data_IF_441967108555
#
_entry.id   IF_441967108555
#
_cell.length_a   1.000
_cell.length_b   1.000
_cell.length_c   1.000
_cell.angle_alpha   90.00
_cell.angle_beta   90.00
_cell.angle_gamma   90.00
#
_symmetry.space_group_name_H-M   'P 1'
#
loop_
_entity.id
_entity.type
_entity.pdbx_description
1 polymer ?
#
# COMPACT_ATOMS: atom_id res chain seq x y z
N UNK A 1 18.77 -20.54 14.29
CA UNK A 1 18.64 -19.06 13.78
C UNK A 1 17.75 -18.85 12.79
N UNK A 2 17.40 -19.80 11.45
CA UNK A 2 15.87 -19.80 11.08
C UNK A 2 14.56 -20.06 11.58
N UNK A 3 14.58 -20.68 12.65
CA UNK A 3 13.38 -20.46 13.46
C UNK A 3 13.19 -19.36 14.57
N UNK A 4 14.22 -18.58 14.95
CA UNK A 4 14.32 -17.54 15.42
C UNK A 4 13.63 -16.18 14.85
N UNK A 5 14.23 -15.99 13.37
CA UNK A 5 14.53 -15.01 12.54
C UNK A 5 13.26 -14.91 11.73
N UNK A 6 13.35 -15.77 10.68
CA UNK A 6 11.62 -16.28 9.88
C UNK A 6 10.46 -15.22 10.49
N UNK A 7 9.93 -16.33 11.76
CA UNK A 7 8.88 -15.54 12.22
C UNK A 7 8.99 -14.31 12.93
N UNK A 8 9.57 -13.49 13.09
CA UNK A 8 9.50 -11.85 12.92
C UNK A 8 9.13 -11.27 11.89
N UNK A 9 9.36 -11.69 10.38
CA UNK A 9 8.69 -11.58 9.27
C UNK A 9 7.26 -11.49 9.53
N UNK A 10 6.74 -12.52 9.40
CA UNK A 10 5.65 -13.15 9.76
C UNK A 10 4.66 -12.23 10.89
N UNK A 11 4.97 -12.27 12.21
CA UNK A 11 3.93 -11.53 12.69
C UNK A 11 4.41 -10.33 13.30
N UNK A 12 5.34 -9.53 12.79
CA UNK A 12 5.07 -8.08 12.00
C UNK A 12 4.39 -7.79 11.08
N UNK A 13 4.35 -8.82 10.26
CA UNK A 13 3.59 -8.03 8.90
C UNK A 13 2.16 -8.24 9.40
N UNK A 14 1.90 -9.00 10.21
CA UNK A 14 0.28 -9.50 10.50
C UNK A 14 0.17 -8.07 11.20
N UNK A 15 0.93 -7.84 12.41
CA UNK A 15 0.38 -6.89 13.02
C UNK A 15 0.82 -5.51 12.67
N UNK A 16 1.62 -5.24 11.54
CA UNK A 16 1.47 -4.12 11.10
C UNK A 16 0.67 -3.65 9.68
N UNK A 17 -0.23 -4.62 8.99
CA UNK A 17 -1.12 -4.43 8.27
C UNK A 17 -2.19 -3.53 8.93
N UNK A 18 -2.74 -3.98 9.90
CA UNK A 18 -3.30 -2.57 10.46
C UNK A 18 -3.42 -1.17 10.46
N UNK A 19 -2.04 -1.12 11.67
CA UNK A 19 -1.88 0.98 11.60
C UNK A 19 -1.31 0.67 10.31
N UNK A 20 -0.98 0.13 9.21
CA UNK A 20 -0.15 0.77 7.89
C UNK A 20 -1.45 1.06 7.00
N UNK A 21 -2.31 0.58 7.15
CA UNK A 21 -3.81 0.35 6.43
C UNK A 21 -4.46 1.39 7.00
N UNK A 22 -4.34 1.29 8.47
CA UNK A 22 -5.45 3.13 8.95
C UNK A 22 -4.82 4.22 8.80
N UNK A 23 -3.06 3.95 8.66
CA UNK A 23 -2.27 5.34 8.38
C UNK A 23 -2.51 5.43 6.60
N UNK A 24 -2.61 4.73 5.81
CA UNK A 24 -3.17 4.99 4.48
C UNK A 24 -4.01 5.35 4.41
N UNK A 25 -5.32 5.25 4.90
CA UNK A 25 -6.47 5.91 4.93
C UNK A 25 -6.65 7.18 5.21
N UNK A 26 -5.59 7.64 6.33
CA UNK A 26 -5.35 8.92 7.31
C UNK A 26 -4.57 9.72 6.27
N UNK A 27 -3.14 9.05 6.02
CA UNK A 27 -2.40 10.29 5.37
C UNK A 27 -2.21 10.34 3.69
N UNK A 28 -2.96 9.37 2.87
CA UNK A 28 -2.95 9.24 1.59
C UNK A 28 -1.65 8.51 1.38
N UNK A 29 -1.84 8.29 -0.13
CA UNK A 29 -0.68 7.28 -0.64
C UNK A 29 0.76 7.56 -0.50
N UNK A 30 0.91 8.79 -0.20
CA UNK A 30 2.04 9.77 -0.38
C UNK A 30 3.27 9.07 0.85
N UNK A 31 2.64 9.29 1.78
CA UNK A 31 3.66 8.89 3.27
C UNK A 31 3.89 7.52 3.34
N UNK A 32 2.90 6.73 2.86
CA UNK A 32 3.01 5.43 2.77
C UNK A 32 4.10 4.77 1.75
N UNK A 33 3.72 5.13 0.66
CA UNK A 33 5.02 4.87 0.10
C UNK A 33 6.46 5.48 0.10
N UNK A 34 6.71 6.69 0.81
CA UNK A 34 8.18 7.30 1.46
C UNK A 34 8.33 6.47 3.12
N UNK A 35 7.13 5.75 3.83
CA UNK A 35 7.69 4.56 4.88
C UNK A 35 7.74 3.69 3.76
N UNK A 36 7.55 3.01 3.11
CA UNK A 36 8.13 1.92 2.27
C UNK A 36 9.49 2.19 1.73
N UNK A 37 9.83 2.88 1.48
CA UNK A 37 11.30 3.35 0.87
C UNK A 37 12.13 3.23 2.19
N UNK A 38 11.68 4.10 2.93
CA UNK A 38 12.70 3.91 4.39
C UNK A 38 12.72 2.92 4.95
N UNK A 39 12.00 2.53 4.92
CA UNK A 39 12.06 0.71 5.54
C UNK A 39 12.93 -0.38 4.63
N UNK A 40 12.61 0.01 3.07
CA UNK A 40 14.03 -0.68 2.24
C UNK A 40 14.77 -0.63 2.46
N UNK A 41 15.12 0.85 2.57
CA UNK A 41 17.01 1.44 3.04
C UNK A 41 17.38 1.01 4.40
N UNK A 42 16.44 0.83 5.50
CA UNK A 42 17.06 0.38 6.59
C UNK A 42 17.46 -1.22 6.40
N UNK A 43 16.66 -1.63 5.86
CA UNK A 43 16.57 -3.40 5.66
C UNK A 43 18.16 -3.21 5.02
N UNK A 44 18.13 -2.85 3.93
CA UNK A 44 19.28 -3.37 2.91
C UNK A 44 20.68 -3.01 3.94
N UNK A 45 21.30 -1.46 4.08
CA UNK A 45 22.17 -1.34 5.10
C UNK A 45 22.18 -2.10 6.09
N UNK A 46 20.99 -2.87 7.26
CA UNK A 46 21.87 -3.96 7.73
C UNK A 46 21.83 -5.49 7.34
N UNK A 47 21.90 -5.18 6.08
CA UNK A 47 22.19 -6.78 5.46
C UNK A 47 23.73 -6.44 4.98
N UNK A 48 24.08 -5.33 4.75
CA UNK A 48 25.35 -4.78 4.17
C UNK A 48 26.29 -4.56 5.60
N UNK A 49 25.90 -4.11 6.82
CA UNK A 49 26.77 -3.99 7.85
C UNK A 49 26.33 -4.58 8.93
N UNK A 50 25.45 -4.99 9.17
CA UNK A 50 25.01 -5.60 10.78
C UNK A 50 25.24 -6.83 10.52
N UNK A 51 25.67 -8.06 11.93
CA UNK A 51 25.93 -9.32 11.92
C UNK A 51 25.16 -9.72 13.03
N UNK A 52 24.76 -10.96 12.90
CA UNK A 52 24.33 -11.47 14.23
C UNK A 52 22.59 -11.90 14.35
N UNK A 53 21.99 -12.64 15.05
CA UNK A 53 20.32 -13.03 15.14
C UNK A 53 19.72 -11.73 14.85
N UNK A 54 19.96 -11.18 16.26
CA UNK A 54 19.09 -9.66 16.88
C UNK A 54 18.94 -8.80 15.36
N UNK A 55 20.13 -8.76 14.55
CA UNK A 55 20.06 -7.77 13.35
C UNK A 55 19.49 -8.31 12.40
N UNK A 56 19.05 -9.42 11.95
CA UNK A 56 18.51 -10.45 11.56
C UNK A 56 17.35 -10.08 11.78
N UNK A 57 16.51 -10.28 13.01
CA UNK A 57 15.34 -10.21 13.41
C UNK A 57 14.67 -8.78 13.23
N UNK A 58 15.62 -7.65 13.32
CA UNK A 58 15.12 -6.01 12.70
C UNK A 58 15.30 -5.84 11.28
N UNK A 59 16.15 -6.55 10.42
CA UNK A 59 16.01 -6.50 8.83
C UNK A 59 14.30 -7.41 8.57
N UNK A 60 14.09 -8.48 9.26
CA UNK A 60 12.89 -9.31 9.20
C UNK A 60 11.48 -8.31 9.82
N UNK A 61 11.78 -7.80 10.87
CA UNK A 61 10.28 -6.59 11.10
C UNK A 61 10.33 -5.44 10.07
N UNK A 62 11.46 -4.86 9.63
CA UNK A 62 11.55 -3.95 8.93
C UNK A 62 11.25 -4.34 7.58
N UNK A 63 11.35 -5.51 6.77
CA UNK A 63 10.69 -5.93 5.95
C UNK A 63 9.22 -6.51 6.08
N UNK A 64 8.73 -7.03 6.84
CA UNK A 64 7.11 -7.23 7.88
C UNK A 64 7.10 -5.70 7.28
N UNK A 65 7.08 -4.46 7.55
CA UNK A 65 6.73 -3.12 7.60
C UNK A 65 6.86 -3.24 5.68
N UNK A 66 7.29 -3.48 4.74
CA UNK A 66 7.33 -2.84 3.07
C UNK A 66 5.94 -3.79 2.91
N UNK A 67 6.69 -5.34 3.06
CA UNK A 67 5.29 -6.02 2.82
C UNK A 67 3.79 -5.56 3.35
N UNK A 68 3.31 -5.15 4.79
CA UNK A 68 2.35 -4.68 4.85
C UNK A 68 2.32 -2.86 4.47
N UNK A 69 2.98 -2.19 4.24
CA UNK A 69 2.39 -1.16 2.76
C UNK A 69 2.29 -1.34 1.44
N UNK A 70 2.71 -2.17 1.34
CA UNK A 70 2.75 -2.96 -0.83
C UNK A 70 1.21 -3.29 -0.56
N UNK A 71 0.52 -4.03 0.42
CA UNK A 71 -0.75 -4.27 0.42
C UNK A 71 -1.86 -3.51 0.70
N UNK A 72 -1.40 -2.27 1.60
CA UNK A 72 -2.48 -1.13 1.43
C UNK A 72 -1.86 -0.57 0.50
N UNK A 73 -0.90 -0.25 0.06
CA UNK A 73 -0.78 0.32 -1.32
C UNK A 73 -1.58 0.09 -2.51
N UNK A 74 -1.70 -1.42 -2.88
CA UNK A 74 -2.74 -1.89 -3.72
C UNK A 74 -3.80 -1.95 -3.70
N UNK A 75 -4.50 -1.47 -1.94
CA UNK A 75 -5.87 -1.47 -1.69
C UNK A 75 -5.93 -0.14 -2.28
N UNK A 76 -5.30 0.79 -2.12
CA UNK A 76 -5.51 1.85 -1.98
C UNK A 76 -5.51 2.08 -3.96
N UNK A 77 -4.53 2.10 -4.39
CA UNK A 77 -4.94 1.79 -6.10
C UNK A 77 -6.08 1.25 -6.66
N UNK A 78 -6.72 0.12 -6.66
CA UNK A 78 -7.51 -0.24 -6.80
C UNK A 78 -9.09 0.74 -6.36
N UNK A 79 -8.99 1.80 -5.17
CA UNK A 79 -9.78 2.16 -4.54
C UNK A 79 -10.35 3.54 -5.41
N UNK A 80 -9.00 3.69 -5.98
CA UNK A 80 -8.51 5.61 -6.81
C UNK A 80 -9.36 5.16 -8.17
N UNK A 81 -9.07 3.79 -8.50
CA UNK A 81 -9.29 3.53 -10.38
C UNK A 81 -10.79 3.48 -10.22
N UNK A 82 -11.50 3.34 -11.43
CA UNK A 82 -13.06 3.66 -11.75
C UNK A 82 -12.77 1.21 -12.43
N UNK A 83 -14.00 1.52 -12.10
CA UNK A 83 -14.12 -0.61 -12.20
C UNK A 83 -14.14 -0.97 -13.80
N UNK A 84 -13.96 -0.11 -14.84
CA UNK A 84 -14.21 -0.19 -15.76
C UNK A 84 -12.58 -0.42 -16.40
N UNK A 85 -11.62 -0.01 -16.01
CA UNK A 85 -9.71 -0.14 -15.85
C UNK A 85 -9.26 -1.33 -15.23
N UNK A 86 -9.97 -1.54 -14.02
CA UNK A 86 -9.42 -2.60 -12.98
C UNK A 86 -8.66 -3.27 -13.57
N UNK A 87 -8.68 -4.30 -14.72
CA UNK A 87 -8.51 -5.48 -15.61
C UNK A 87 -6.80 -4.89 -16.03
N UNK A 88 -7.23 -3.81 -16.76
CA UNK A 88 -5.80 -3.07 -16.93
C UNK A 88 -4.90 -2.58 -16.39
N UNK A 89 -5.22 -2.30 -14.97
CA UNK A 89 -4.75 -1.63 -14.16
C UNK A 89 -4.29 -2.72 -13.29
N UNK A 90 -4.76 -3.88 -12.98
CA UNK A 90 -4.11 -4.98 -12.12
C UNK A 90 -3.76 -6.19 -13.27
N UNK A 91 -3.60 -5.93 -14.61
CA UNK A 91 -2.29 -6.60 -15.74
C UNK A 91 -1.37 -6.15 -15.56
N UNK A 92 -1.53 -4.35 -15.81
CA UNK A 92 -0.21 -3.96 -15.45
C UNK A 92 0.28 -3.92 -14.13
N UNK A 93 0.07 -3.84 -13.43
CA UNK A 93 0.96 -4.25 -11.90
C UNK A 93 0.95 -5.23 -11.73
N UNK A 94 0.46 -6.77 -11.81
CA UNK A 94 0.54 -7.96 -11.79
C UNK A 94 2.19 -8.38 -12.87
N UNK A 95 1.88 -7.73 -14.50
CA UNK A 95 3.05 -7.85 -15.19
C UNK A 95 4.45 -7.58 -15.21
N UNK A 96 4.22 -6.19 -14.48
CA UNK A 96 5.74 -5.27 -14.31
C UNK A 96 6.13 -5.99 -12.94
N UNK A 97 5.38 -6.15 -12.51
CA UNK A 97 6.12 -7.37 -11.03
C UNK A 97 6.75 -8.60 -11.41
N UNK A 98 5.98 -9.20 -11.91
CA UNK A 98 6.36 -10.91 -12.78
C UNK A 98 7.65 -10.34 -13.37
N UNK A 99 7.79 -9.33 -14.25
CA UNK A 99 8.57 -8.83 -15.08
C UNK A 99 10.06 -8.37 -14.48
N UNK A 100 10.07 -7.92 -13.63
CA UNK A 100 11.38 -7.36 -12.73
C UNK A 100 11.41 -8.51 -11.92
N UNK A 101 10.71 -9.40 -11.14
CA UNK A 101 11.00 -10.44 -10.47
C UNK A 101 11.95 -11.52 -11.28
N UNK A 102 11.39 -11.79 -12.44
CA UNK A 102 12.46 -12.21 -13.70
C UNK A 102 13.91 -11.95 -14.19
N UNK A 103 13.74 -10.72 -14.33
CA UNK A 103 14.96 -9.56 -14.39
C UNK A 103 15.68 -9.22 -13.59
N UNK A 104 15.77 -9.77 -12.25
CA UNK A 104 16.13 -9.14 -11.39
C UNK A 104 16.60 -10.71 -10.91
N UNK A 105 15.90 -11.46 -11.20
CA UNK A 105 16.48 -12.97 -11.31
C UNK A 105 17.59 -13.55 -12.05
N UNK A 106 17.35 -13.53 -13.43
CA UNK A 106 18.40 -12.80 -14.18
C UNK A 106 19.76 -12.43 -13.90
N UNK A 107 19.57 -10.74 -13.67
CA UNK A 107 20.68 -9.93 -13.52
C UNK A 107 21.43 -10.80 -12.33
N UNK A 108 20.48 -11.15 -11.32
CA UNK A 108 21.13 -11.54 -9.90
C UNK A 108 21.99 -12.57 -10.40
N UNK A 109 21.96 -13.90 -10.64
CA UNK A 109 22.39 -14.88 -11.52
C UNK A 109 23.41 -14.59 -12.10
N UNK A 110 23.75 -14.03 -13.10
CA UNK A 110 24.32 -13.63 -14.38
C UNK A 110 25.82 -12.87 -13.08
N UNK A 111 25.39 -11.91 -12.48
CA UNK A 111 26.29 -11.21 -11.88
C UNK A 111 27.12 -11.92 -11.00
N UNK A 112 26.23 -12.91 -10.48
CA UNK A 112 27.24 -13.84 -9.18
C UNK A 112 28.11 -15.11 -10.15
N UNK A 113 27.80 -15.45 -11.04
CA UNK A 113 28.18 -16.64 -11.45
C UNK A 113 29.09 -16.67 -13.14
N UNK A 114 28.89 -14.96 -13.58
CA UNK A 114 30.08 -14.86 -14.52
C UNK A 114 31.40 -13.84 -14.19
N UNK A 115 30.75 -12.83 -13.42
CA UNK A 115 31.33 -11.87 -12.72
C UNK A 115 31.87 -12.37 -11.19
N UNK A 116 31.69 -13.04 -10.84
CA UNK A 116 32.18 -13.72 -9.43
C UNK A 116 31.66 -12.81 -8.96
N UNK A 117 30.84 -11.44 -8.80
CA UNK A 117 30.28 -10.59 -8.01
C UNK A 117 29.92 -10.84 -6.55
N UNK A 118 30.75 -11.03 -5.10
CA UNK A 118 30.16 -11.05 -4.31
C UNK A 118 28.98 -10.96 -3.23
N UNK A 119 28.39 -11.38 -2.47
CA UNK A 119 26.94 -11.09 -2.34
C UNK A 119 26.84 -9.63 -1.43
N UNK A 120 28.33 -9.04 -1.18
CA UNK A 120 28.41 -7.78 -0.63
C UNK A 120 27.86 -6.36 -1.96
N UNK A 121 28.08 -6.98 -2.84
CA UNK A 121 28.15 -6.01 -3.59
C UNK A 121 26.68 -6.44 -4.65
N UNK A 122 26.06 -7.15 -4.65
CA UNK A 122 24.91 -7.49 -4.96
C UNK A 122 23.77 -6.69 -4.26
N UNK A 123 24.11 -6.66 -2.87
CA UNK A 123 22.87 -5.89 -2.11
C UNK A 123 23.58 -4.63 -1.77
N UNK A 124 24.90 -4.34 -2.04
CA UNK A 124 24.88 -2.61 -2.48
C UNK A 124 24.56 -1.95 -3.43
N UNK A 125 24.32 -2.44 -4.98
CA UNK A 125 23.54 -2.62 -6.12
C UNK A 125 22.43 -2.45 -5.86
N UNK A 126 21.71 -2.94 -5.15
CA UNK A 126 20.22 -2.92 -4.34
C UNK A 126 19.89 -2.23 -3.91
N UNK A 127 20.72 -1.65 -2.89
CA UNK A 127 20.55 -0.57 -2.28
C UNK A 127 20.32 0.86 -2.62
N UNK A 128 21.47 0.73 -3.82
CA UNK A 128 21.53 1.88 -4.92
C UNK A 128 20.29 1.89 -5.79
N UNK A 129 19.94 0.83 -6.28
CA UNK A 129 18.58 1.04 -6.83
C UNK A 129 16.99 1.11 -6.36
N UNK A 130 17.19 0.62 -4.75
CA UNK A 130 16.62 1.39 -3.82
C UNK A 130 16.24 2.86 -3.92
N UNK A 131 17.46 3.49 -3.14
CA UNK A 131 17.95 4.35 -2.62
C UNK A 131 17.38 5.61 -3.85
N UNK A 132 17.47 5.26 -5.43
CA UNK A 132 17.07 6.12 -6.37
C UNK A 132 15.61 6.26 -6.87
N UNK A 133 15.00 4.57 -6.42
CA UNK A 133 13.76 4.73 -6.56
C UNK A 133 12.46 5.59 -5.44
N UNK A 134 13.36 5.73 -4.28
CA UNK A 134 13.02 6.35 -3.17
C UNK A 134 13.71 7.96 -3.55
N UNK A 135 13.73 8.15 -4.19
CA UNK A 135 14.22 9.53 -4.86
C UNK A 135 13.16 10.38 -5.46
N UNK A 136 13.27 9.09 -6.45
CA UNK A 136 11.79 9.19 -7.44
C UNK A 136 10.34 9.74 -7.02
N UNK A 137 10.15 8.44 -6.17
CA UNK A 137 9.43 9.00 -5.15
C UNK A 137 8.37 10.09 -5.07
N UNK A 138 10.22 10.87 -4.60
CA UNK A 138 9.41 12.43 -4.32
C UNK A 138 8.69 13.57 -5.38
N UNK A 139 9.22 13.15 -6.47
CA UNK A 139 9.22 13.66 -7.76
C UNK A 139 7.41 13.04 -8.08
N UNK A 140 6.90 12.51 -7.76
CA UNK A 140 6.00 11.59 -7.63
C UNK A 140 4.31 12.43 -7.32
N UNK A 141 3.04 12.93 -8.15
CA UNK A 141 2.44 14.25 -8.11
C UNK A 141 1.23 13.62 -6.76
N UNK A 142 1.69 14.20 -5.45
CA UNK A 142 0.02 14.16 -4.95
C UNK A 142 -0.96 14.08 -5.53
N UNK A 143 -2.12 13.13 -4.79
CA UNK A 143 -3.16 12.50 -5.88
C UNK A 143 -4.44 13.78 -4.56
N UNK A 144 -5.08 14.39 -5.36
CA UNK A 144 -5.96 15.13 -4.69
C UNK A 144 -7.55 14.45 -4.26
N UNK A 145 -7.38 13.23 -5.08
CA UNK A 145 -8.86 12.65 -4.17
C UNK A 145 -8.58 11.48 -3.18
N UNK A 146 -9.41 11.73 -1.81
CA UNK A 146 -9.00 10.97 -1.00
C UNK A 146 -10.42 10.16 -0.85
N UNK A 147 -10.65 8.55 -0.52
CA UNK A 147 -10.84 7.25 -0.50
C UNK A 147 -12.76 7.31 -0.51
N UNK A 148 -12.90 8.51 0.46
CA UNK A 148 -13.97 8.62 0.93
C UNK A 148 -15.06 9.87 0.83
N UNK A 149 -14.16 11.16 0.31
CA UNK A 149 -14.96 12.43 0.22
C UNK A 149 -15.70 12.82 -0.95
N UNK A 150 -16.12 12.01 -1.83
CA UNK A 150 -16.91 12.40 -3.03
C UNK A 150 -18.15 11.62 -3.61
N UNK A 151 -18.88 10.59 -2.67
CA UNK A 151 -20.27 10.35 -3.17
C UNK A 151 -21.48 11.31 -2.82
N UNK A 152 -21.21 12.20 -2.52
CA UNK A 152 -22.43 12.83 -2.23
C UNK A 152 -22.48 14.35 -3.22
N UNK A 153 -21.78 14.40 -4.24
CA UNK A 153 -22.01 15.41 -5.17
C UNK A 153 -22.21 14.94 -6.50
N UNK A 154 -22.82 13.06 -6.55
CA UNK A 154 -23.31 13.02 -8.14
C UNK A 154 -24.31 13.57 -7.99
N UNK A 155 -25.15 14.52 -8.75
CA UNK A 155 -26.44 14.67 -8.87
C UNK A 155 -27.41 13.78 -9.17
N UNK A 156 -28.37 12.95 -8.66
CA UNK A 156 -29.04 12.06 -9.20
C UNK A 156 -29.61 12.44 -10.37
N UNK A 157 -29.02 11.54 -11.77
CA UNK A 157 -29.65 11.91 -13.11
C UNK A 157 -30.98 11.21 -12.81
N UNK A 158 -31.78 11.61 -12.28
CA UNK A 158 -32.94 10.71 -12.48
C UNK A 158 -33.63 10.37 -14.23
N UNK A 159 -34.17 9.91 -14.28
CA UNK A 159 -34.56 9.61 -16.04
C UNK A 159 -36.10 10.07 -16.41
N UNK A 160 -35.86 10.60 -17.10
CA UNK A 160 -37.77 11.72 -17.58
C UNK A 160 -37.33 10.96 -18.78
N UNK A 161 -38.87 10.94 -19.45
CA UNK A 161 -39.22 10.50 -20.47
C UNK A 161 -39.63 11.59 -21.96
N UNK A 162 -39.74 11.39 -22.87
CA UNK A 162 -39.82 12.05 -24.25
C UNK A 162 -40.83 13.14 -24.06
N UNK A 163 -40.35 14.73 -24.25
CA UNK A 163 -41.47 14.92 -25.56
C UNK A 163 -41.01 16.05 -26.31
N UNK A 164 -41.05 16.41 -27.34
CA UNK A 164 -40.72 17.06 -28.41
C UNK A 164 -41.46 18.97 -28.02
N UNK A 165 -41.09 19.68 -28.72
CA UNK A 165 -41.65 20.86 -28.72
C UNK A 165 -40.87 22.20 -28.00
N UNK A 166 -40.45 23.75 -28.37
CA UNK A 166 -40.23 24.64 -27.94
C UNK A 166 -41.24 25.48 -28.97
N UNK A 167 -40.92 27.02 -28.93
CA UNK A 167 -40.63 27.61 -28.20
C UNK A 167 -42.30 29.20 -28.21
N UNK A 168 -43.03 29.32 -27.05
CA UNK A 168 -43.13 31.20 -27.44
C UNK A 168 -43.21 31.86 -26.10
N UNK A 169 -42.93 32.95 -26.43
CA UNK A 169 -42.84 34.33 -25.62
C UNK A 169 -43.57 34.47 -24.62
N UNK A 170 -43.37 35.57 -23.61
CA UNK A 170 -43.46 37.10 -23.22
C UNK A 170 -43.37 37.08 -21.56
N UNK A 171 -42.71 38.30 -21.76
CA UNK A 171 -42.70 39.38 -21.28
C UNK A 171 -42.64 39.89 -19.39
N UNK A 172 -41.73 40.38 -18.86
CA UNK A 172 -41.49 41.10 -17.55
C UNK A 172 -42.47 42.16 -17.93
N UNK A 173 -43.21 42.53 -16.34
CA UNK A 173 -42.16 43.88 -15.61
C UNK A 173 -41.93 43.57 -14.23
N UNK A 174 -40.83 43.96 -13.84
CA UNK A 174 -40.69 44.99 -12.35
C UNK A 174 -41.16 44.46 -11.19
N UNK A 175 -40.42 44.93 -10.12
CA UNK A 175 -40.30 45.79 -9.15
C UNK A 175 -39.22 45.39 -8.14
N UNK A 176 -38.60 45.92 -7.53
CA UNK A 176 -37.36 46.74 -6.49
C UNK A 176 -38.20 46.58 -5.18
N UNK A 177 -37.03 45.57 -4.45
CA UNK A 177 -36.61 45.98 -2.67
C UNK A 177 -34.84 45.88 -2.13
N UNK A 178 -34.64 46.80 -2.44
CA UNK A 178 -33.61 47.09 -1.08
C UNK A 178 -34.16 47.08 0.10
N UNK A 179 -33.87 46.90 1.40
CA UNK A 179 -32.27 47.07 2.29
C UNK A 179 -32.53 46.30 3.30
N UNK A 180 -31.15 46.34 3.86
CA UNK A 180 -30.50 46.50 5.54
C UNK A 180 -30.27 45.92 6.09
N UNK A 181 -28.66 46.36 5.89
CA UNK A 181 -27.50 45.61 6.65
C UNK A 181 -27.54 46.19 8.41
N UNK A 182 -26.51 45.21 9.18
CA UNK A 182 -26.64 45.85 10.62
C UNK A 182 -24.98 44.72 11.03
N UNK A 183 -24.31 45.55 10.48
CA UNK A 183 -22.53 45.40 11.44
C UNK A 183 -23.13 45.86 12.69
N UNK A 184 -22.08 44.72 13.51
CA UNK A 184 -21.43 45.65 15.21
C UNK A 184 -20.67 44.31 15.61
N UNK A 185 -19.63 44.86 15.80
CA UNK A 185 -18.22 44.07 16.09
C UNK A 185 -18.36 43.82 17.58
N UNK A 186 -17.67 43.44 18.55
CA UNK A 186 -17.31 43.36 19.82
C UNK A 186 -16.28 42.37 21.15
N UNK A 187 -15.05 41.92 20.08
CA UNK A 187 -13.71 41.28 20.52
C UNK A 187 -14.10 40.77 22.38
N UNK A 188 -13.86 39.66 22.55
CA UNK A 188 -13.15 39.01 23.51
C UNK A 188 -12.12 37.80 23.41
N UNK A 189 -11.51 37.37 24.09
CA UNK A 189 -10.10 36.44 23.27
C UNK A 189 -10.42 34.97 23.36
N UNK A 190 -9.89 34.32 22.78
CA UNK A 190 -9.08 33.06 22.60
C UNK A 190 -8.97 32.25 24.53
N UNK A 191 -9.44 31.31 24.28
CA UNK A 191 -8.49 30.34 24.94
C UNK A 191 -7.96 28.78 24.00
N UNK A 192 -6.76 29.14 23.60
CA UNK A 192 -5.91 28.04 23.96
C UNK A 192 -6.51 26.80 23.64
N UNK A 193 -6.14 25.93 22.29
CA UNK A 193 -5.25 24.86 22.29
C UNK A 193 -5.42 23.54 22.80
N UNK A 194 -6.11 23.29 23.43
CA UNK A 194 -6.21 21.85 24.02
C UNK A 194 -7.29 20.70 23.66
N UNK A 195 -7.49 20.97 22.11
CA UNK A 195 -8.36 20.31 21.60
C UNK A 195 -7.80 18.99 20.46
N UNK A 196 -6.49 19.31 20.44
CA UNK A 196 -6.29 17.92 19.37
C UNK A 196 -6.03 16.59 19.62
N UNK A 197 -5.79 16.47 20.61
CA UNK A 197 -5.48 14.90 21.21
C UNK A 197 -7.30 14.28 20.85
N UNK A 198 -8.06 15.00 21.83
CA UNK A 198 -9.65 14.56 21.84
C UNK A 198 -10.59 14.07 20.16
N UNK A 199 -10.48 15.04 20.07
CA UNK A 199 -11.00 15.05 18.37
C UNK A 199 -10.16 13.88 17.20
N UNK A 200 -8.80 13.61 18.07
CA UNK A 200 -7.82 12.30 17.02
C UNK A 200 -8.69 11.45 17.37
N UNK A 201 -8.59 10.61 18.74
CA UNK A 201 -9.55 9.41 19.38
C UNK A 201 -10.74 9.28 18.94
N UNK A 202 -11.42 10.49 19.44
CA UNK A 202 -12.94 9.65 18.44
C UNK A 202 -13.28 9.78 17.07
N UNK A 203 -12.05 10.66 16.42
CA UNK A 203 -12.15 10.23 14.72
C UNK A 203 -11.64 8.75 14.21
N UNK A 204 -10.69 8.33 15.18
CA UNK A 204 -9.84 6.56 15.15
C UNK A 204 -10.61 5.61 15.46
N UNK A 205 -11.60 5.88 16.75
CA UNK A 205 -12.55 4.90 17.21
C UNK A 205 -13.85 5.08 16.07
N UNK A 206 -14.30 6.03 15.26
CA UNK A 206 -14.96 6.37 14.73
C UNK A 206 -14.71 5.65 13.26
N UNK A 207 -13.62 5.94 12.80
CA UNK A 207 -13.38 4.78 11.54
C UNK A 207 -13.10 3.58 12.04
N UNK A 208 -12.63 2.65 13.13
CA UNK A 208 -13.08 1.38 13.47
C UNK A 208 -13.76 1.09 13.40
N UNK A 209 -15.06 1.78 14.29
CA UNK A 209 -16.24 1.45 13.81
C UNK A 209 -17.19 1.18 12.65
N UNK A 210 -16.77 2.25 11.38
CA UNK A 210 -17.24 2.38 10.64
C UNK A 210 -16.21 0.78 9.84
N UNK A 211 -15.08 0.83 9.34
CA UNK A 211 -14.08 -0.68 9.24
C UNK A 211 -14.82 -1.95 9.96
N UNK A 212 -15.54 -1.65 11.20
CA UNK A 212 -16.01 -3.46 11.44
C UNK A 212 -17.44 -3.48 10.80
N UNK A 213 -18.45 -2.21 10.49
CA UNK A 213 -19.49 -2.30 9.90
C UNK A 213 -19.21 -3.10 8.12
N UNK A 214 -18.57 -2.29 7.74
CA UNK A 214 -18.42 -2.79 6.93
C UNK A 214 -17.59 -4.15 6.38
N UNK A 215 -17.03 -4.38 7.21
CA UNK A 215 -16.04 -5.51 7.40
C UNK A 215 -17.04 -6.67 7.52
N UNK A 216 -18.28 -6.55 8.36
CA UNK A 216 -19.94 -7.60 8.17
C UNK A 216 -20.30 -7.31 7.40
N UNK A 217 -20.53 -6.29 6.70
CA UNK A 217 -21.23 -6.15 5.40
C UNK A 217 -20.74 -7.17 4.17
N UNK A 218 -19.52 -6.81 3.75
CA UNK A 218 -18.31 -7.49 3.44
C UNK A 218 -18.95 -8.91 2.90
N UNK A 219 -18.03 -9.67 4.16
CA UNK A 219 -18.06 -10.77 4.86
C UNK A 219 -19.34 -11.55 4.74
N UNK A 220 -20.34 -11.10 5.16
CA UNK A 220 -21.86 -10.97 4.66
C UNK A 220 -22.28 -12.10 3.22
N UNK A 221 -21.36 -12.00 2.22
CA UNK A 221 -21.35 -12.53 1.10
C UNK A 221 -20.84 -13.76 1.35
N UNK A 222 -21.28 -15.13 1.33
CA UNK A 222 -20.33 -16.22 1.17
C UNK A 222 -19.68 -16.37 0.00
N UNK A 223 -20.09 -15.81 -0.94
CA UNK A 223 -18.94 -15.44 -2.24
C UNK A 223 -17.28 -14.88 -1.93
N UNK A 224 -17.68 -13.87 -1.26
CA UNK A 224 -16.75 -12.92 -1.09
C UNK A 224 -15.83 -14.06 0.53
N UNK A 225 -16.51 -14.42 1.13
CA UNK A 225 -15.97 -14.95 2.15
C UNK A 225 -14.99 -15.87 1.81
N UNK A 226 -15.33 -17.26 0.91
CA UNK A 226 -15.31 -17.88 -0.11
C UNK A 226 -13.70 -17.73 -0.53
N UNK A 227 -13.57 -16.50 -1.26
CA UNK A 227 -12.42 -15.95 -1.83
C UNK A 227 -11.92 -15.41 -1.18
N UNK A 228 -12.12 -15.05 0.04
CA UNK A 228 -10.89 -14.60 0.82
C UNK A 228 -10.46 -15.75 1.47
N UNK A 229 -11.01 -17.13 2.11
CA UNK A 229 -10.66 -17.77 2.64
C UNK A 229 -9.69 -18.81 1.67
N UNK A 230 -9.71 -18.85 0.30
CA UNK A 230 -9.24 -19.29 -0.48
C UNK A 230 -7.98 -18.48 -0.76
N UNK A 231 -7.82 -16.94 -0.81
CA UNK A 231 -6.59 -16.34 -1.21
C UNK A 231 -5.71 -16.29 0.33
N UNK A 232 -6.28 -16.23 1.44
CA UNK A 232 -5.18 -16.57 3.00
C UNK A 232 -5.23 -17.87 2.82
N UNK A 233 -5.84 -19.16 2.79
CA UNK A 233 -4.98 -20.28 2.43
C UNK A 233 -3.97 -20.44 1.62
N UNK A 234 -4.46 -19.76 0.34
CA UNK A 234 -2.83 -19.92 -0.66
C UNK A 234 -1.49 -19.56 -0.37
N UNK A 235 -2.09 -18.11 0.05
CA UNK A 235 -1.04 -17.03 0.49
C UNK A 235 -0.01 -17.45 1.82
N UNK A 236 -0.86 -18.47 2.46
CA UNK A 236 -0.14 -18.78 3.94
C UNK A 236 0.52 -20.32 2.79
N UNK A 237 0.00 -20.78 2.02
CA UNK A 237 1.08 -21.82 1.59
C UNK A 237 2.02 -21.27 0.78
N UNK A 238 2.00 -20.47 0.24
CA UNK A 238 3.00 -19.75 -1.07
C UNK A 238 3.99 -19.54 -0.02
N UNK A 239 3.95 -18.50 1.25
CA UNK A 239 4.43 -17.57 2.17
C UNK A 239 5.95 -18.80 2.86
N UNK A 240 4.63 -20.14 2.97
CA UNK A 240 5.46 -21.16 3.35
C UNK A 240 6.80 -22.04 2.94
N UNK A 241 6.33 -22.13 1.51
CA UNK A 241 7.17 -22.60 0.55
C UNK A 241 8.01 -21.85 0.22
N UNK A 242 8.01 -20.54 -0.29
CA UNK A 242 9.25 -19.39 -0.26
C UNK A 242 10.37 -19.29 1.47
N UNK A 243 9.59 -19.54 2.23
CA UNK A 243 10.65 -19.44 3.23
C UNK A 243 11.30 -20.15 3.92
N UNK A 244 10.92 -21.49 3.12
CA UNK A 244 11.57 -22.76 4.11
C UNK A 244 12.02 -23.70 3.19
N UNK A 245 11.46 -22.89 1.51
CA UNK A 245 12.23 -24.16 0.11
C UNK A 245 14.12 -24.03 0.16
N UNK A 246 14.71 -22.60 0.61
CA UNK A 246 15.75 -22.39 0.00
C UNK A 246 16.55 -23.21 1.69
N UNK A 247 15.90 -22.69 2.52
CA UNK A 247 16.59 -24.11 3.90
C UNK A 247 16.58 -25.37 3.22
N UNK A 248 15.87 -25.79 2.62
CA UNK A 248 15.49 -27.07 2.79
C UNK A 248 16.73 -27.48 1.58
N UNK A 249 17.00 -26.77 0.34
CA UNK A 249 17.58 -27.14 -0.43
C UNK A 249 19.29 -27.39 0.31
N UNK A 250 19.52 -26.20 1.40
CA UNK A 250 21.16 -26.09 1.77
C UNK A 250 21.09 -27.46 2.69
N UNK A 251 20.15 -28.04 3.32
CA UNK A 251 20.15 -29.01 4.26
C UNK A 251 20.42 -30.21 3.05
N UNK A 252 19.60 -30.21 2.11
CA UNK A 252 19.97 -31.33 1.00
C UNK A 252 21.44 -31.34 0.01
N UNK A 253 21.28 -30.61 -0.15
CA UNK A 253 23.11 -29.91 -1.40
C UNK A 253 23.60 -28.91 -0.62
N UNK A 254 24.47 -28.90 0.20
CA UNK A 254 25.38 -27.83 0.84
C UNK A 254 25.82 -26.84 0.10
N UNK A 255 25.37 -25.71 0.28
CA UNK A 255 26.22 -24.83 -0.92
C UNK A 255 27.22 -24.62 -0.58
N UNK A 256 28.05 -25.02 -0.06
CA UNK A 256 29.69 -25.07 0.66
C UNK A 256 30.50 -25.96 -0.67
N UNK A 257 29.55 -26.97 -1.45
CA UNK A 257 30.47 -27.79 -2.25
C UNK A 257 30.20 -27.79 -3.97
N UNK A 258 28.51 -27.37 -4.22
CA UNK A 258 27.83 -27.23 -4.97
C UNK A 258 28.00 -25.45 -5.51
N UNK A 259 27.96 -25.19 -7.15
CA UNK A 259 27.51 -23.91 -7.99
C UNK A 259 25.82 -23.54 -7.65
N UNK A 260 25.96 -22.73 -6.81
CA UNK A 260 24.40 -22.01 -6.23
C UNK A 260 24.01 -21.17 -7.37
N UNK A 261 22.99 -21.75 -7.78
CA UNK A 261 21.63 -21.41 -8.94
C UNK A 261 20.27 -20.53 -8.69
N UNK A 262 20.49 -20.30 -7.42
CA UNK A 262 18.68 -19.77 -6.83
C UNK A 262 18.55 -18.54 -7.32
N UNK A 263 19.27 -17.75 -8.50
CA UNK A 263 18.52 -16.81 -9.65
C UNK A 263 17.91 -17.25 -10.84
N UNK A 264 18.51 -18.88 -10.82
CA UNK A 264 17.88 -19.45 -12.31
C UNK A 264 16.64 -20.17 -11.62
N UNK A 265 16.72 -20.86 -10.48
CA UNK A 265 15.32 -21.34 -10.39
C UNK A 265 14.55 -20.52 -10.17
N UNK A 266 14.56 -18.96 -9.43
CA UNK A 266 13.70 -18.02 -9.23
C UNK A 266 13.01 -17.55 -10.61
N UNK A 267 14.07 -17.54 -11.30
CA UNK A 267 13.63 -17.06 -12.90
C UNK A 267 12.49 -17.80 -13.71
N UNK A 268 12.74 -18.98 -13.34
CA UNK A 268 11.48 -19.91 -14.05
C UNK A 268 10.56 -20.57 -13.37
#
# INVERSE_FOLDING_TARGET
VTNQVLPVWTYSYLALLFPVFLLTDYVRYKPVLLLQGVSFIITWLLLLFAHGVVAMQVVEFFYGMVTATEVAYYAYIYSVVSTDHYQRVTSYCRSITLVAATVAAVLGQLLVSLAHVSYFYLNAITLASVSLAFLCAFFLPMPQKSMFFHRKDAPRSLPGPDKVVAPVASEQPSSCQEDTSSDCAGRGPTPRQQAGNARSHHHILTVLVQLSKDLRDCYSSRKLLYWSLWWALATAGFNQILNYIQVLWDFRAPSHSSAVYNGAVEAI
#
